data_IF_647794881982
#
_entry.id   IF_647794881982
#
_cell.length_a   1.000
_cell.length_b   1.000
_cell.length_c   1.000
_cell.angle_alpha   90.00
_cell.angle_beta   90.00
_cell.angle_gamma   90.00
#
_symmetry.space_group_name_H-M   'P 1'
#
loop_
_entity.id
_entity.type
_entity.pdbx_description
1 polymer ?
#
# COMPACT_ATOMS: atom_id res chain seq x y z
N UNK A 1 -18.06 -16.42 -6.41
CA UNK A 1 -18.04 -15.15 -7.36
C UNK A 1 -16.66 -14.37 -7.30
N UNK A 2 -16.17 -14.24 -8.26
CA UNK A 2 -14.93 -13.56 -8.19
C UNK A 2 -14.92 -11.62 -8.76
N UNK A 3 -14.30 -10.93 -8.72
CA UNK A 3 -14.24 -9.83 -8.60
C UNK A 3 -14.60 -9.43 -10.42
N UNK A 4 -15.05 -8.47 -10.29
CA UNK A 4 -15.95 -7.95 -11.29
C UNK A 4 -14.64 -7.11 -12.62
N UNK A 5 -15.07 -7.64 -13.89
CA UNK A 5 -13.82 -5.94 -14.53
C UNK A 5 -14.00 -4.83 -13.99
N UNK A 6 -15.09 -4.29 -13.28
CA UNK A 6 -14.73 -3.26 -12.96
C UNK A 6 -13.63 -2.64 -11.83
N UNK A 7 -14.24 -3.80 -10.96
CA UNK A 7 -13.01 -3.64 -9.64
C UNK A 7 -11.83 -4.04 -10.32
N UNK A 8 -11.53 -4.92 -11.25
CA UNK A 8 -9.93 -5.29 -11.66
C UNK A 8 -9.64 -4.10 -12.19
N UNK A 9 -10.29 -3.36 -13.30
CA UNK A 9 -10.12 -1.80 -13.81
C UNK A 9 -9.12 -1.02 -12.54
N UNK A 10 -10.22 -0.83 -11.20
CA UNK A 10 -9.95 0.19 -10.53
C UNK A 10 -8.63 -0.33 -9.60
N UNK A 11 -8.57 -1.51 -9.64
CA UNK A 11 -7.66 -1.80 -8.76
C UNK A 11 -6.37 -2.00 -9.78
N UNK A 12 -6.29 -2.00 -10.94
CA UNK A 12 -4.92 -2.26 -11.50
C UNK A 12 -4.95 -0.33 -11.89
N UNK A 13 -5.40 0.40 -12.27
CA UNK A 13 -5.24 1.35 -12.01
C UNK A 13 -4.67 2.24 -10.89
N UNK A 14 -5.26 2.05 -9.77
CA UNK A 14 -4.96 2.35 -8.27
C UNK A 14 -3.67 1.41 -8.14
N UNK A 15 -3.04 0.34 -8.31
CA UNK A 15 -1.76 -0.11 -8.40
C UNK A 15 -0.97 0.87 -9.11
N UNK A 16 -1.25 0.72 -10.62
CA UNK A 16 0.10 1.42 -11.50
C UNK A 16 0.12 2.85 -10.52
N UNK A 17 -1.22 3.95 -10.54
CA UNK A 17 -0.70 5.33 -9.44
C UNK A 17 0.06 5.29 -8.01
N UNK A 18 -0.21 4.19 -7.43
CA UNK A 18 0.75 3.73 -5.91
C UNK A 18 2.24 3.60 -6.68
N UNK A 19 2.19 2.34 -7.45
CA UNK A 19 3.70 2.29 -7.85
C UNK A 19 4.01 3.06 -8.82
N UNK A 20 4.14 4.65 -9.47
CA UNK A 20 4.38 6.02 -9.96
C UNK A 20 4.68 6.46 -9.04
N UNK A 21 4.39 6.17 -7.32
CA UNK A 21 4.73 7.20 -6.04
C UNK A 21 5.28 6.41 -5.81
N UNK A 22 6.67 5.51 -5.82
CA UNK A 22 7.40 4.45 -5.19
C UNK A 22 6.54 4.20 -4.39
N UNK A 23 5.51 3.36 -4.22
CA UNK A 23 4.83 2.52 -2.95
C UNK A 23 5.88 1.19 -2.74
N UNK A 24 5.54 0.86 -1.36
CA UNK A 24 5.86 -0.19 -1.15
C UNK A 24 4.95 -1.23 -1.18
N UNK A 25 5.64 -2.60 -1.65
CA UNK A 25 4.27 -3.78 -1.40
C UNK A 25 3.29 -3.59 -1.95
N UNK A 26 2.65 -3.39 -3.28
CA UNK A 26 1.28 -3.21 -3.43
C UNK A 26 1.02 -4.32 -3.99
N UNK A 27 -0.17 -4.84 -3.24
CA UNK A 27 -1.09 -6.39 -3.04
C UNK A 27 -2.49 -5.80 -3.11
N UNK A 28 -3.13 -6.72 -4.18
CA UNK A 28 -4.34 -6.74 -4.17
C UNK A 28 -4.85 -8.52 -3.94
N UNK A 29 -6.30 -8.41 -3.00
CA UNK A 29 -6.84 -9.61 -2.94
C UNK A 29 -8.19 -9.56 -3.78
N UNK A 30 -9.00 -10.76 -4.35
CA UNK A 30 -10.37 -10.47 -4.63
C UNK A 30 -11.24 -11.31 -3.40
N UNK A 31 -11.59 -10.22 -3.14
CA UNK A 31 -12.35 -10.75 -1.88
C UNK A 31 -14.06 -10.45 -1.85
N UNK A 32 -14.40 -10.74 -2.92
CA UNK A 32 -15.77 -11.19 -3.58
C UNK A 32 -16.58 -12.07 -3.05
N UNK A 33 -15.84 -13.55 -2.54
CA UNK A 33 -16.43 -14.36 -1.89
C UNK A 33 -16.99 -14.24 -0.21
N UNK A 34 -16.24 -13.22 0.17
CA UNK A 34 -15.88 -12.99 1.23
C UNK A 34 -16.93 -11.82 1.54
N UNK A 35 -16.98 -10.62 1.33
CA UNK A 35 -17.56 -9.63 0.89
C UNK A 35 -18.70 -9.44 0.35
N UNK A 36 -19.86 -8.84 0.74
CA UNK A 36 -20.92 -9.11 -0.42
C UNK A 36 -20.77 -7.74 -1.06
N UNK A 37 -19.90 -6.96 -0.92
CA UNK A 37 -20.49 -5.35 -1.54
C UNK A 37 -18.98 -5.07 -2.46
N UNK A 38 -17.96 -5.41 -1.83
CA UNK A 38 -16.63 -5.10 -2.20
C UNK A 38 -16.24 -6.22 -2.67
N UNK A 39 -15.41 -5.99 -3.79
CA UNK A 39 -14.49 -7.48 -4.90
C UNK A 39 -13.60 -7.28 -4.35
N UNK A 40 -12.39 -5.83 -4.16
CA UNK A 40 -11.27 -6.04 -4.37
C UNK A 40 -10.64 -5.29 -2.85
N UNK A 41 -9.45 -5.45 -2.06
CA UNK A 41 -8.98 -5.19 -1.29
C UNK A 41 -7.68 -4.53 -2.20
N UNK A 42 -7.16 -3.59 -2.11
CA UNK A 42 -5.87 -3.19 -2.26
C UNK A 42 -4.94 -2.98 -1.39
N UNK A 43 -3.70 -3.06 -0.57
CA UNK A 43 -2.91 -2.77 0.44
C UNK A 43 -1.18 -1.65 -0.25
N UNK A 44 -1.17 -0.98 -0.35
CA UNK A 44 0.14 -0.28 -0.33
C UNK A 44 0.86 0.35 0.86
N UNK A 45 2.11 0.52 0.72
CA UNK A 45 2.82 1.06 2.02
C UNK A 45 3.81 2.22 1.19
N UNK A 46 4.27 2.95 2.87
CA UNK A 46 5.07 4.27 2.10
C UNK A 46 5.95 3.95 3.86
N UNK A 47 7.54 4.68 3.33
CA UNK A 47 8.00 4.82 4.54
C UNK A 47 8.02 6.19 5.42
N UNK A 48 7.15 7.00 5.25
CA UNK A 48 6.59 8.48 5.87
C UNK A 48 5.01 8.67 5.35
N UNK A 49 4.94 9.47 6.44
CA UNK A 49 3.06 10.16 6.28
C UNK A 49 2.97 10.67 5.21
N UNK A 50 4.03 11.81 4.86
CA UNK A 50 4.03 12.74 3.80
C UNK A 50 3.76 11.65 1.80
N UNK A 51 4.57 10.73 2.06
CA UNK A 51 4.08 9.50 1.13
C UNK A 51 3.29 8.56 0.87
N UNK A 52 3.04 8.54 2.26
CA UNK A 52 1.14 7.89 2.41
C UNK A 52 0.29 9.16 1.37
N UNK A 53 0.39 9.70 1.76
CA UNK A 53 -0.67 10.89 1.40
C UNK A 53 -0.15 11.38 -0.40
N UNK A 54 0.80 11.74 -0.60
CA UNK A 54 1.40 11.71 -2.13
C UNK A 54 0.72 10.30 -3.15
N UNK A 55 0.37 9.18 -2.54
CA UNK A 55 0.47 7.76 -2.96
C UNK A 55 -1.11 8.19 -3.36
N UNK A 56 -2.02 8.10 -1.76
CA UNK A 56 -3.55 8.32 -1.99
C UNK A 56 -3.78 9.54 -2.90
N UNK A 57 -3.44 10.66 -2.69
CA UNK A 57 -3.77 12.03 -3.34
C UNK A 57 -4.05 11.59 -4.98
N UNK A 58 -2.35 11.00 -5.60
CA UNK A 58 -2.37 10.18 -6.74
C UNK A 58 -3.21 8.96 -7.48
N UNK A 59 -3.57 8.70 -6.40
CA UNK A 59 -4.47 6.99 -6.73
C UNK A 59 -6.15 7.78 -6.76
N UNK A 60 -6.53 8.79 -6.33
CA UNK A 60 -7.52 9.52 -6.14
C UNK A 60 -7.71 10.67 -7.89
N UNK A 61 -6.81 10.87 -7.75
CA UNK A 61 -6.14 11.57 -9.44
C UNK A 61 -6.31 10.88 -9.99
N UNK A 62 -5.58 9.28 -10.64
CA UNK A 62 -5.35 8.65 -11.60
C UNK A 62 -6.97 8.01 -11.70
N UNK A 63 -7.94 7.46 -11.19
CA UNK A 63 -8.71 6.77 -10.76
C UNK A 63 -10.12 7.81 -11.40
N UNK A 64 -10.26 9.28 -10.74
CA UNK A 64 -11.32 10.31 -11.22
C UNK A 64 -10.90 10.78 -13.14
N UNK A 65 -9.37 10.89 -12.96
CA UNK A 65 -8.99 11.20 -14.44
C UNK A 65 -9.36 9.99 -15.66
N UNK A 66 -8.93 8.91 -15.23
CA UNK A 66 -8.90 7.85 -16.27
C UNK A 66 -10.28 7.25 -16.38
N UNK A 67 -11.08 7.25 -15.61
CA UNK A 67 -12.19 5.86 -15.12
C UNK A 67 -13.50 6.48 -14.30
N UNK A 68 -13.28 8.15 -14.23
CA UNK A 68 -14.55 8.92 -13.74
C UNK A 68 -15.09 8.54 -12.40
N UNK A 69 -14.51 7.93 -11.47
CA UNK A 69 -14.65 7.14 -10.16
C UNK A 69 -13.90 8.01 -9.40
N UNK A 70 -14.52 8.12 -7.97
CA UNK A 70 -14.68 9.07 -7.09
C UNK A 70 -14.57 8.43 -5.80
N UNK A 71 -13.75 8.21 -4.78
CA UNK A 71 -14.75 8.23 -3.30
C UNK A 71 -14.93 8.04 -2.86
N UNK A 72 -16.44 7.23 -2.66
CA UNK A 72 -17.34 7.35 -1.50
C UNK A 72 -17.28 8.09 -0.52
N UNK A 73 -16.05 7.18 -0.14
CA UNK A 73 -15.51 7.70 1.44
C UNK A 73 -13.82 8.03 1.57
N UNK A 74 -13.32 8.65 2.11
CA UNK A 74 -11.90 8.54 2.77
C UNK A 74 -11.75 8.90 3.97
N UNK A 75 -10.86 7.88 4.68
CA UNK A 75 -10.84 8.38 5.84
C UNK A 75 -9.13 8.25 6.95
N UNK A 76 -8.95 8.22 8.13
CA UNK A 76 -7.39 8.13 8.20
C UNK A 76 -6.53 9.66 7.49
N UNK A 77 -7.13 10.68 7.20
CA UNK A 77 -6.27 11.61 6.12
C UNK A 77 -5.57 12.45 8.01
N UNK A 78 -6.51 12.56 8.92
CA UNK A 78 -5.75 13.78 10.26
C UNK A 78 -4.13 13.41 10.35
N UNK A 79 -3.88 11.95 10.66
CA UNK A 79 -2.36 11.36 11.08
C UNK A 79 -1.55 10.55 10.03
N UNK A 80 -2.41 11.07 8.80
CA UNK A 80 -2.04 9.92 7.42
C UNK A 80 -0.66 8.74 8.01
N UNK A 81 -0.90 8.11 8.96
CA UNK A 81 -0.24 6.59 9.48
C UNK A 81 -0.97 5.59 8.36
N UNK A 82 -2.44 5.69 8.48
CA UNK A 82 -2.88 5.06 7.51
C UNK A 82 -4.08 6.13 7.00
N UNK A 83 -4.24 5.46 5.69
CA UNK A 83 -5.52 6.22 4.30
C UNK A 83 -6.39 5.20 3.94
N UNK A 84 -7.43 4.84 3.67
CA UNK A 84 -8.74 4.19 3.05
C UNK A 84 -9.06 5.06 2.64
N UNK A 85 -9.45 4.50 1.24
CA UNK A 85 -10.69 4.99 -0.07
C UNK A 85 -11.55 4.06 -0.39
N UNK A 86 -12.55 4.27 -0.14
CA UNK A 86 -13.84 3.62 -0.60
C UNK A 86 -14.57 3.91 -1.71
N UNK A 87 -14.27 2.83 -2.85
CA UNK A 87 -15.14 3.33 -4.22
C UNK A 87 -15.92 1.79 -4.39
N UNK A 88 -17.02 1.25 -2.78
CA UNK A 88 -17.74 0.22 -3.14
C UNK A 88 -17.44 -0.74 -3.89
N UNK A 89 -16.88 -0.94 -5.02
CA UNK A 89 -16.19 -2.13 -5.33
C UNK A 89 -14.98 -2.69 -5.47
N UNK A 90 -14.19 -1.65 -5.14
CA UNK A 90 -12.64 -1.68 -4.32
C UNK A 90 -12.59 -0.82 -2.82
N UNK A 91 -11.95 -1.35 -1.90
CA UNK A 91 -11.21 -1.02 -1.14
C UNK A 91 -9.49 -0.45 -1.21
N UNK A 92 -9.01 0.83 -0.72
CA UNK A 92 -7.52 1.22 -1.32
C UNK A 92 -7.03 1.38 0.27
N UNK A 93 -6.65 0.47 0.73
CA UNK A 93 -5.61 0.74 2.03
C UNK A 93 -4.12 1.32 1.88
N UNK A 94 -3.61 2.83 1.95
CA UNK A 94 -2.50 3.00 2.27
C UNK A 94 -1.87 3.37 3.78
N UNK A 95 -0.99 2.96 3.98
CA UNK A 95 -0.60 2.43 4.95
C UNK A 95 0.85 2.96 5.23
N UNK A 96 1.38 3.28 6.57
CA UNK A 96 3.10 3.62 6.93
C UNK A 96 3.40 1.95 7.01
N UNK A 97 4.31 1.92 6.67
CA UNK A 97 5.61 0.69 6.31
C UNK A 97 5.76 -0.66 7.78
N UNK A 98 5.66 0.33 8.81
CA UNK A 98 5.94 -0.33 10.11
C UNK A 98 4.01 -0.84 10.39
N UNK A 99 3.50 0.55 10.33
CA UNK A 99 2.23 -0.04 10.68
C UNK A 99 1.65 -1.54 10.06
N UNK A 100 2.21 -1.65 8.44
CA UNK A 100 1.69 -2.93 7.99
C UNK A 100 2.58 -4.14 8.86
N UNK A 101 3.66 -3.87 9.20
CA UNK A 101 4.17 -4.95 9.83
C UNK A 101 3.27 -5.38 11.05
N UNK A 102 2.74 -4.36 12.17
CA UNK A 102 2.38 -4.22 13.27
C UNK A 102 0.84 -5.12 13.59
N UNK A 103 0.17 -4.71 12.24
CA UNK A 103 -1.43 -4.70 11.92
C UNK A 103 -1.45 -5.88 11.07
N UNK A 104 -0.52 -6.51 10.07
CA UNK A 104 -0.52 -7.54 9.33
C UNK A 104 -1.85 -7.78 8.85
N UNK A 105 -2.16 -6.79 7.81
CA UNK A 105 -3.89 -6.90 7.69
C UNK A 105 -3.76 -7.96 6.35
N UNK A 106 -2.80 -8.07 5.56
CA UNK A 106 -3.12 -9.45 4.68
C UNK A 106 -3.27 -10.55 5.10
N UNK A 107 -3.02 -10.92 6.82
CA UNK A 107 -3.38 -12.16 7.00
C UNK A 107 -5.04 -12.82 7.11
N UNK A 108 -5.94 -11.43 7.23
CA UNK A 108 -7.61 -11.32 6.91
C UNK A 108 -7.92 -11.82 5.57
N UNK A 109 -6.70 -11.98 4.63
CA UNK A 109 -6.89 -12.19 3.15
C UNK A 109 -6.32 -13.18 2.88
N UNK A 110 -5.65 -14.25 3.33
CA UNK A 110 -4.55 -15.17 3.67
C UNK A 110 -5.39 -15.97 2.52
N UNK A 111 -6.74 -16.39 2.59
CA UNK A 111 -7.61 -17.89 2.28
C UNK A 111 -8.25 -16.70 0.76
N UNK A 112 -7.83 -15.63 0.25
CA UNK A 112 -8.52 -15.11 -0.81
C UNK A 112 -7.34 -14.76 -1.73
N UNK A 113 -7.82 -15.58 -3.30
CA UNK A 113 -6.96 -15.11 -4.33
C UNK A 113 -6.69 -13.85 -4.41
N UNK A 114 -5.21 -13.57 -4.46
CA UNK A 114 -4.20 -12.51 -5.09
C UNK A 114 -4.73 -12.31 -6.77
N UNK A 115 -5.27 -11.02 -6.87
CA UNK A 115 -5.07 -10.35 -8.47
C UNK A 115 -3.77 -9.95 -8.72
N UNK A 116 -3.96 -10.36 -10.43
CA UNK A 116 -2.84 -9.70 -11.05
C UNK A 116 -2.79 -8.07 -11.24
N UNK A 117 -1.28 -8.12 -10.89
CA UNK A 117 -1.11 -6.22 -10.79
C UNK A 117 -0.14 -6.32 -12.20
N UNK A 118 0.07 -4.66 -12.35
CA UNK A 118 1.13 -4.28 -12.80
C UNK A 118 2.30 -5.00 -12.90
N UNK A 119 3.52 -4.76 -13.87
CA UNK A 119 5.12 -5.33 -13.55
C UNK A 119 5.43 -4.20 -12.40
N UNK A 120 5.02 -2.73 -12.46
CA UNK A 120 5.54 -2.08 -11.48
C UNK A 120 5.10 -2.17 -10.41
N UNK A 121 3.71 -2.45 -9.82
CA UNK A 121 3.22 -2.62 -8.91
C UNK A 121 4.46 -4.07 -8.24
N UNK A 122 3.86 -4.98 -8.95
CA UNK A 122 4.38 -6.79 -8.61
C UNK A 122 5.63 -6.58 -8.07
N UNK A 123 6.46 -5.15 -9.18
CA UNK A 123 8.24 -4.96 -8.41
C UNK A 123 8.17 -4.53 -7.39
N UNK A 124 7.03 -4.12 -6.64
CA UNK A 124 7.29 -3.06 -5.73
C UNK A 124 7.52 -3.98 -4.21
N UNK A 125 7.31 -5.34 -4.46
CA UNK A 125 7.40 -6.60 -3.50
C UNK A 125 8.59 -6.80 -2.86
N UNK A 126 8.78 -6.81 -1.59
CA UNK A 126 9.93 -6.76 -0.29
C UNK A 126 10.49 -5.14 -0.15
N UNK A 127 10.12 -4.01 -0.63
CA UNK A 127 10.58 -2.94 -0.95
C UNK A 127 10.51 -2.27 0.37
N UNK A 128 9.32 -2.65 1.34
CA UNK A 128 9.22 -2.39 2.92
C UNK A 128 10.39 -2.76 3.27
N UNK A 129 10.49 -3.88 3.69
CA UNK A 129 11.36 -4.95 4.08
C UNK A 129 12.95 -4.39 3.65
N UNK A 130 13.00 -4.51 2.52
CA UNK A 130 14.90 -3.68 1.97
C UNK A 130 14.31 -2.07 2.79
N UNK A 131 13.72 -1.54 2.97
CA UNK A 131 13.50 0.30 3.78
C UNK A 131 14.19 -0.16 4.94
N UNK A 132 13.82 -0.95 5.69
CA UNK A 132 13.79 -1.30 6.84
C UNK A 132 14.92 -1.47 7.36
N UNK A 133 15.82 -2.85 6.81
CA UNK A 133 17.07 -3.28 7.02
C UNK A 133 17.92 -1.81 6.17
N UNK A 134 17.72 -0.81 5.76
CA UNK A 134 18.68 -0.05 5.31
C UNK A 134 18.75 1.34 6.41
N UNK A 135 17.48 1.53 7.30
CA UNK A 135 17.40 2.02 8.42
C UNK A 135 18.24 1.66 9.42
N UNK A 136 17.52 0.44 10.14
CA UNK A 136 18.64 -0.02 11.04
C UNK A 136 20.03 0.07 10.32
N UNK A 137 20.53 -0.40 9.47
CA UNK A 137 22.18 -0.43 9.03
C UNK A 137 22.63 1.10 9.36
N UNK A 138 21.55 1.72 8.76
CA UNK A 138 22.09 3.53 9.02
C UNK A 138 21.88 4.11 10.67
N UNK A 139 21.40 3.46 11.68
CA UNK A 139 21.01 3.75 12.46
C UNK A 139 22.52 3.02 13.49
N UNK A 140 23.04 1.94 13.34
CA UNK A 140 23.69 1.26 14.25
C UNK A 140 25.13 1.71 13.49
N UNK A 141 25.86 2.00 12.02
CA UNK A 141 26.85 2.71 11.68
C UNK A 141 27.43 3.55 12.46
N UNK A 142 26.63 4.41 12.95
CA UNK A 142 27.22 5.97 13.76
C UNK A 142 27.80 5.69 14.89
N UNK A 143 27.16 4.02 15.88
CA UNK A 143 27.06 4.04 17.36
C UNK A 143 28.49 3.07 17.40
N UNK A 144 28.90 2.32 16.04
CA UNK A 144 29.95 1.30 16.17
C UNK A 144 31.57 2.21 15.66
N UNK A 145 31.23 3.38 15.77
CA UNK A 145 32.10 4.71 15.27
C UNK A 145 32.56 5.04 16.49
N UNK A 146 31.14 5.43 17.55
CA UNK A 146 31.62 6.06 18.61
C UNK A 146 32.72 4.95 19.35
N UNK A 147 32.06 3.66 19.60
CA UNK A 147 32.93 2.60 20.27
C UNK A 147 33.93 2.10 19.72
N UNK A 148 34.62 2.26 18.78
CA UNK A 148 35.78 2.10 17.85
C UNK A 148 36.89 3.24 18.24
N UNK A 149 36.48 4.71 18.88
CA UNK A 149 36.81 5.41 19.24
C UNK A 149 37.38 5.87 20.72
N UNK A 150 36.86 5.01 21.23
CA UNK A 150 37.16 4.94 22.77
C UNK A 150 38.16 4.32 23.18
N UNK A 151 38.33 3.25 22.21
CA UNK A 151 39.73 2.03 22.52
C UNK A 151 40.85 2.18 22.25
N UNK A 152 40.97 4.12 21.71
CA UNK A 152 42.42 4.42 21.52
C UNK A 152 43.20 4.98 22.50
#
# INVERSE_FOLDING_TARGET
>A
MTATDRAIELVTTAAQAAADKLAHDIIAYDVSDVLSITDAFLLASAPNDRQVKSIVDAIEERLNKDLGAKPVRREGDRDARWILLDYVDVVVHVQHSEERVFYALERLWKDCPELELPEEAKATRGKGAEYAQRQEAADVAPELRELGGEMR
#
